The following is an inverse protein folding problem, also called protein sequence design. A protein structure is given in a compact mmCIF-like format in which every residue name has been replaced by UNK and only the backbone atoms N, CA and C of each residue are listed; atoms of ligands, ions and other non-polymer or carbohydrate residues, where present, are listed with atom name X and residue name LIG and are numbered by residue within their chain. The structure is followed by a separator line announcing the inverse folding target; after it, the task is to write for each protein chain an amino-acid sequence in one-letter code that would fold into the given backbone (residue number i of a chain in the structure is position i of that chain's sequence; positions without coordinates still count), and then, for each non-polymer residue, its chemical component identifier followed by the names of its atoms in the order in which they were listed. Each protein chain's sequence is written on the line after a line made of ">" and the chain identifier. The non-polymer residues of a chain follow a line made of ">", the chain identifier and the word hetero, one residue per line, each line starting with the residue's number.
data_IF_029465534122
#
_entry.id   IF_029465534122
#
_cell.length_a   1.000
_cell.length_b   1.000
_cell.length_c   1.000
_cell.angle_alpha   90.00
_cell.angle_beta   90.00
_cell.angle_gamma   90.00
#
_symmetry.space_group_name_H-M   'P 1'
#
loop_
_entity.id
_entity.type
_entity.pdbx_description
1 polymer ?
#
# COMPACT_ATOMS: atom_id res chain seq x y z
N UNK A 1 -23.28 28.55 15.33
CA UNK A 1 -22.70 29.48 14.13
C UNK A 1 -21.30 28.18 13.85
N UNK A 2 -21.07 27.41 13.42
CA UNK A 2 -19.99 26.58 13.28
C UNK A 2 -19.53 26.41 11.85
N UNK A 3 -20.88 26.80 10.65
CA UNK A 3 -20.67 26.80 8.99
C UNK A 3 -20.11 28.12 8.87
N UNK A 4 -20.51 28.96 9.26
CA UNK A 4 -19.70 30.61 8.79
C UNK A 4 -18.16 30.48 9.26
N UNK A 5 -17.46 30.03 10.48
CA UNK A 5 -16.46 29.86 10.83
C UNK A 5 -15.73 28.94 9.37
N UNK A 6 -16.26 27.94 9.19
CA UNK A 6 -15.56 26.65 8.36
C UNK A 6 -15.87 27.49 6.89
N UNK A 7 -16.62 28.32 6.87
CA UNK A 7 -16.24 29.25 5.07
C UNK A 7 -15.27 29.82 5.02
N UNK A 8 -15.25 30.71 6.22
CA UNK A 8 -14.45 31.59 6.55
C UNK A 8 -12.41 30.96 6.49
N UNK A 9 -12.69 29.93 7.03
CA UNK A 9 -11.23 29.10 7.21
C UNK A 9 -10.79 28.82 5.77
N UNK A 10 -11.98 28.03 5.29
CA UNK A 10 -11.49 27.15 4.15
C UNK A 10 -11.08 28.36 2.64
N UNK A 11 -11.90 29.60 2.87
CA UNK A 11 -11.24 30.97 1.48
C UNK A 11 -10.03 31.23 2.09
N UNK A 12 -8.97 31.20 2.51
CA UNK A 12 -7.90 31.09 3.03
C UNK A 12 -7.19 30.47 2.65
N UNK A 13 -7.21 29.09 2.19
CA UNK A 13 -6.51 27.65 2.31
C UNK A 13 -5.50 27.90 0.63
N UNK A 14 -4.51 27.92 0.76
CA UNK A 14 -4.06 27.71 -0.53
C UNK A 14 -3.48 26.60 -0.96
N UNK A 15 -3.52 26.34 -1.86
CA UNK A 15 -3.53 24.32 -2.30
C UNK A 15 -1.97 24.26 -2.01
N UNK A 16 -2.36 22.89 -1.39
CA UNK A 16 -0.76 22.65 -1.39
C UNK A 16 -0.21 21.66 -2.85
N UNK A 17 1.20 22.57 -2.91
CA UNK A 17 1.60 21.87 -3.75
C UNK A 17 1.80 20.40 -3.84
N UNK A 18 1.83 19.53 -4.62
CA UNK A 18 1.81 18.55 -5.21
C UNK A 18 3.04 17.95 -5.46
N UNK A 19 4.64 17.62 -5.62
CA UNK A 19 5.52 17.25 -6.72
C UNK A 19 4.91 16.48 -7.44
N UNK A 20 5.11 16.38 -8.78
CA UNK A 20 5.20 15.15 -9.35
C UNK A 20 6.17 14.03 -9.02
N UNK A 21 5.85 12.63 -8.53
CA UNK A 21 6.74 11.71 -8.49
C UNK A 21 7.67 11.78 -9.91
N UNK A 22 8.75 11.83 -9.21
CA UNK A 22 10.37 11.96 -10.30
C UNK A 22 9.93 10.77 -11.33
N UNK A 23 10.45 10.59 -12.32
CA UNK A 23 10.78 9.09 -12.89
C UNK A 23 9.17 8.61 -13.82
N UNK A 24 9.38 7.50 -14.45
CA UNK A 24 7.72 6.89 -15.49
C UNK A 24 6.96 6.54 -14.29
N UNK A 25 5.65 6.26 -14.53
CA UNK A 25 4.78 5.87 -13.58
C UNK A 25 5.00 4.46 -13.31
N UNK A 26 5.50 3.20 -13.85
CA UNK A 26 6.13 1.83 -14.10
C UNK A 26 7.44 2.28 -12.54
N UNK A 27 7.50 2.94 -12.07
CA UNK A 27 9.10 3.35 -11.41
C UNK A 27 8.38 3.69 -9.83
N UNK A 28 7.02 4.19 -9.91
CA UNK A 28 6.56 4.31 -8.49
C UNK A 28 5.15 3.77 -8.22
N UNK A 29 4.37 2.88 -9.67
CA UNK A 29 3.71 1.99 -9.34
C UNK A 29 3.91 0.66 -8.50
N UNK A 30 3.46 0.98 -7.62
CA UNK A 30 3.26 -0.40 -6.52
C UNK A 30 4.66 -0.54 -5.68
N UNK A 31 5.25 0.98 -5.52
CA UNK A 31 6.98 1.22 -4.90
C UNK A 31 6.35 0.82 -3.43
N UNK A 32 5.35 1.11 -2.87
CA UNK A 32 4.64 0.86 -1.84
C UNK A 32 4.18 -0.72 -1.21
N UNK A 33 3.82 -1.16 -2.43
CA UNK A 33 2.85 -2.54 -2.20
C UNK A 33 3.81 -3.53 -2.11
N UNK A 34 3.40 -4.83 -1.29
CA UNK A 34 4.44 -5.89 -0.94
C UNK A 34 3.90 -7.00 -2.30
N UNK A 35 4.31 -6.85 -3.47
CA UNK A 35 4.09 -7.64 -4.62
C UNK A 35 4.80 -9.03 -4.23
N UNK A 36 4.50 -9.62 -5.21
CA UNK A 36 5.52 -11.07 -5.02
C UNK A 36 6.89 -11.11 -5.18
N UNK A 37 7.48 -9.83 -5.95
CA UNK A 37 8.97 -9.51 -5.88
C UNK A 37 9.52 -9.76 -4.49
N UNK A 38 8.92 -8.67 -3.89
CA UNK A 38 9.23 -8.36 -2.64
C UNK A 38 8.75 -9.71 -1.74
N UNK A 39 7.78 -10.26 -1.65
CA UNK A 39 7.84 -11.54 -0.82
C UNK A 39 8.71 -12.46 -1.10
N UNK A 40 8.72 -12.55 -2.44
CA UNK A 40 10.46 -14.22 -2.87
C UNK A 40 11.82 -13.01 -2.36
N UNK A 41 11.41 -11.55 -1.82
CA UNK A 41 12.72 -11.09 -1.61
C UNK A 41 13.06 -11.00 0.01
N UNK A 42 11.73 -10.88 0.80
CA UNK A 42 11.72 -10.68 2.05
C UNK A 42 11.11 -11.67 3.20
N UNK A 43 10.51 -12.91 2.54
CA UNK A 43 10.10 -13.70 3.07
C UNK A 43 10.92 -14.93 3.13
N UNK A 44 10.50 -15.68 4.38
CA UNK A 44 11.31 -17.37 4.02
C UNK A 44 10.48 -17.98 3.20
N UNK A 45 11.18 -19.10 2.14
CA UNK A 45 10.76 -19.79 1.29
C UNK A 45 9.67 -20.42 2.10
N UNK A 46 9.61 -21.04 2.98
CA UNK A 46 8.55 -21.50 3.59
C UNK A 46 6.88 -20.75 3.43
N UNK A 47 7.26 -19.23 3.85
CA UNK A 47 6.09 -18.45 4.09
C UNK A 47 5.80 -17.62 2.08
N UNK A 48 6.85 -17.32 1.85
CA UNK A 48 6.51 -17.28 0.47
C UNK A 48 5.52 -18.35 -0.42
N UNK A 49 5.78 -19.73 -0.46
CA UNK A 49 5.72 -20.62 -1.11
C UNK A 49 4.00 -21.15 -0.48
N UNK A 50 3.68 -20.67 0.70
CA UNK A 50 2.24 -21.03 1.35
C UNK A 50 1.65 -20.05 0.94
N UNK A 51 2.25 -18.84 0.80
CA UNK A 51 1.25 -17.52 0.32
C UNK A 51 1.06 -17.59 -1.11
N UNK A 52 1.94 -17.68 -1.72
CA UNK A 52 1.52 -18.38 -3.26
C UNK A 52 0.91 -19.03 -3.48
N UNK A 53 0.36 -20.17 -3.02
CA UNK A 53 -0.30 -21.16 -2.67
C UNK A 53 -1.84 -21.02 -1.94
N UNK A 54 -1.72 -19.91 -1.16
CA UNK A 54 -2.95 -19.45 -0.86
C UNK A 54 -3.81 -18.51 -2.03
N UNK A 55 -2.69 -17.79 -2.33
CA UNK A 55 -3.56 -16.83 -3.49
C UNK A 55 -3.98 -17.62 -4.97
N UNK A 56 -2.81 -18.64 -5.29
CA UNK A 56 -3.03 -19.36 -6.84
C UNK A 56 -4.26 -19.94 -6.78
N UNK A 57 -4.69 -20.68 -5.62
CA UNK A 57 -5.51 -22.10 -5.63
C UNK A 57 -6.45 -21.39 -4.33
N UNK A 58 -6.90 -20.44 -4.17
CA UNK A 58 -7.25 -19.73 -3.08
C UNK A 58 -7.90 -21.18 -1.83
N UNK A 59 -6.58 -21.18 -1.06
CA UNK A 59 -6.04 -22.11 -0.04
C UNK A 59 -5.99 -20.90 0.95
N UNK A 60 -6.68 -21.88 2.54
CA UNK A 60 -6.79 -21.00 3.42
C UNK A 60 -5.48 -20.95 4.14
N UNK A 61 -4.97 -19.99 4.87
CA UNK A 61 -3.45 -19.54 5.10
C UNK A 61 -3.10 -20.15 6.67
N UNK A 62 -2.52 -20.82 6.83
CA UNK A 62 -2.37 -21.71 8.13
C UNK A 62 -2.26 -20.29 9.34
N UNK A 63 -2.19 -20.06 10.37
CA UNK A 63 -1.70 -19.12 11.47
C UNK A 63 -0.60 -19.22 11.93
N UNK A 64 0.09 -20.28 12.09
CA UNK A 64 1.64 -20.35 12.01
C UNK A 64 2.34 -19.60 10.94
N UNK A 65 1.74 -18.94 9.64
CA UNK A 65 2.26 -18.34 8.72
C UNK A 65 1.87 -17.17 8.48
N UNK A 66 0.96 -16.44 9.56
CA UNK A 66 0.73 -15.00 9.95
C UNK A 66 1.07 -14.37 10.92
N UNK A 67 1.48 -15.52 12.64
CA UNK A 67 2.06 -14.63 13.59
C UNK A 67 3.14 -14.31 13.34
N UNK A 68 4.08 -14.19 11.88
CA UNK A 68 5.77 -13.84 11.74
C UNK A 68 6.01 -12.38 12.68
#
# INVERSE_FOLDING_TARGET
>A
MLRFKAVEETFGRKPVEVPEPQGRPSDYYGEYVFNREKMFKYLPKKTYDALVDAIDNQKALSREVADG
#
